data_IF_556104420862
#
_entry.id   IF_556104420862
#
_cell.length_a   1.000
_cell.length_b   1.000
_cell.length_c   1.000
_cell.angle_alpha   90.00
_cell.angle_beta   90.00
_cell.angle_gamma   90.00
#
_symmetry.space_group_name_H-M   'P 1'
#
loop_
_entity.id
_entity.type
_entity.pdbx_description
1 polymer ?
#
# COMPACT_ATOMS: atom_id res chain seq x y z
N UNK A 1 19.96 21.09 1.20
CA UNK A 1 18.97 21.86 0.21
C UNK A 1 17.88 21.56 1.14
N UNK A 2 17.16 22.58 1.28
CA UNK A 2 15.47 22.50 1.69
C UNK A 2 14.58 22.45 0.57
N UNK A 3 14.10 21.10 0.68
CA UNK A 3 13.16 21.00 -0.70
C UNK A 3 11.48 21.90 -0.12
N UNK A 4 11.60 22.31 -1.74
CA UNK A 4 10.40 23.54 -1.75
C UNK A 4 9.28 22.28 -1.06
N UNK A 5 8.31 23.14 -0.47
CA UNK A 5 6.76 22.42 -0.41
C UNK A 5 6.09 21.88 -1.54
N UNK A 6 6.58 22.30 -2.82
CA UNK A 6 5.81 22.00 -3.99
C UNK A 6 6.22 21.35 -4.69
N UNK A 7 7.49 21.15 -4.66
CA UNK A 7 8.04 19.56 -5.21
C UNK A 7 7.53 18.24 -4.06
N UNK A 8 7.89 18.64 -3.31
CA UNK A 8 6.83 17.36 -2.20
C UNK A 8 5.53 17.07 -2.06
N UNK A 9 5.13 18.09 -2.74
CA UNK A 9 3.08 17.83 -2.92
C UNK A 9 2.95 17.45 -4.78
N UNK A 10 3.93 17.86 -5.47
CA UNK A 10 4.09 17.34 -6.41
C UNK A 10 4.13 15.92 -6.42
N UNK A 11 5.10 15.15 -5.72
CA UNK A 11 5.68 14.01 -5.55
C UNK A 11 4.31 13.47 -4.86
N UNK A 12 3.84 13.59 -3.92
CA UNK A 12 2.57 12.90 -3.21
C UNK A 12 1.71 12.85 -4.31
N UNK A 13 0.99 13.77 -5.10
CA UNK A 13 0.24 13.88 -5.70
C UNK A 13 0.32 12.75 -7.15
N UNK A 14 1.88 12.41 -7.50
CA UNK A 14 2.17 11.69 -8.13
C UNK A 14 2.11 9.97 -7.84
N UNK A 15 2.66 10.10 -6.56
CA UNK A 15 2.41 8.82 -5.55
C UNK A 15 0.98 8.31 -5.48
N UNK A 16 0.14 9.26 -5.19
CA UNK A 16 -1.23 9.49 -5.02
C UNK A 16 -1.61 8.53 -6.18
N UNK A 17 -1.61 9.10 -7.65
CA UNK A 17 -2.28 8.63 -8.65
C UNK A 17 -1.84 7.05 -9.57
N UNK A 18 -0.48 6.80 -9.06
CA UNK A 18 -0.06 5.54 -9.37
C UNK A 18 -0.55 4.52 -8.38
N UNK A 19 -0.77 5.36 -7.02
CA UNK A 19 -1.35 4.29 -6.31
C UNK A 19 -2.64 4.00 -5.91
N UNK A 20 -3.43 4.72 -6.74
CA UNK A 20 -5.00 4.20 -6.64
C UNK A 20 -5.56 3.34 -7.17
N UNK A 21 -4.48 2.79 -8.52
CA UNK A 21 -4.93 1.62 -8.85
C UNK A 21 -5.31 0.00 -7.72
N UNK A 22 -4.24 0.32 -7.37
CA UNK A 22 -3.93 -0.71 -6.23
C UNK A 22 -5.33 -0.27 -4.89
N UNK A 23 -5.33 0.86 -4.48
CA UNK A 23 -6.22 1.03 -3.76
C UNK A 23 -7.87 0.32 -4.53
N UNK A 24 -7.94 0.96 -5.55
CA UNK A 24 -9.73 0.39 -5.81
C UNK A 24 -9.67 -1.10 -5.80
N UNK A 25 -8.17 -2.10 -6.57
CA UNK A 25 -8.07 -3.50 -6.54
C UNK A 25 -8.18 -4.10 -5.04
N UNK A 26 -7.84 -3.72 -3.74
CA UNK A 26 -7.82 -4.00 -2.41
C UNK A 26 -9.15 -3.41 -1.86
N UNK A 27 -9.89 -2.23 -1.94
CA UNK A 27 -11.15 -1.89 -1.65
C UNK A 27 -12.21 -2.75 -2.55
N UNK A 28 -11.78 -2.91 -3.62
CA UNK A 28 -12.80 -4.10 -4.60
C UNK A 28 -13.10 -5.61 -3.63
N UNK A 29 -11.24 -5.69 -3.90
CA UNK A 29 -11.37 -7.36 -3.13
C UNK A 29 -11.71 -7.39 -2.21
N UNK A 30 -11.08 -6.50 -0.92
CA UNK A 30 -11.69 -6.63 0.13
C UNK A 30 -14.04 -6.54 0.29
N UNK A 31 -13.96 -5.78 -0.47
CA UNK A 31 -15.48 -5.93 -0.14
C UNK A 31 -16.02 -7.15 -0.32
N UNK A 32 -15.82 -7.83 -1.31
CA UNK A 32 -16.19 -8.94 -2.40
C UNK A 32 -15.78 -10.17 -1.03
N UNK A 33 -14.70 -10.11 -0.42
CA UNK A 33 -14.10 -11.21 0.09
C UNK A 33 -15.55 -11.24 1.34
N UNK A 34 -15.44 -9.76 1.85
CA UNK A 34 -16.50 -9.73 3.53
C UNK A 34 -17.51 -10.14 2.88
N UNK A 35 -17.98 -9.40 2.02
CA UNK A 35 -19.89 -9.45 1.13
C UNK A 35 -20.09 -11.12 1.17
N UNK A 36 -19.24 -11.58 0.42
CA UNK A 36 -19.40 -13.29 0.19
C UNK A 36 -18.89 -14.21 0.76
N UNK A 37 -17.77 -14.12 1.06
CA UNK A 37 -16.66 -15.40 1.37
C UNK A 37 -16.82 -15.10 2.90
N UNK A 38 -16.77 -13.72 3.61
CA UNK A 38 -16.20 -13.77 5.35
C UNK A 38 -17.76 -13.22 6.35
N UNK A 39 -19.03 -13.24 5.40
CA UNK A 39 -20.02 -12.53 5.62
C UNK A 39 -20.22 -13.03 7.07
N UNK A 40 -20.47 -12.14 8.38
CA UNK A 40 -20.78 -12.04 9.75
C UNK A 40 -19.58 -13.05 10.33
N UNK A 41 -18.28 -13.22 10.36
CA UNK A 41 -17.27 -13.80 10.42
C UNK A 41 -16.09 -12.49 10.85
N UNK A 42 -16.49 -11.95 11.77
CA UNK A 42 -14.97 -10.96 12.40
C UNK A 42 -13.42 -11.09 12.06
N UNK A 43 -12.92 -12.19 12.28
CA UNK A 43 -11.41 -12.53 11.71
C UNK A 43 -11.65 -12.72 10.33
N UNK A 44 -12.42 -13.01 9.32
CA UNK A 44 -12.46 -13.42 7.87
C UNK A 44 -12.53 -11.88 7.74
N UNK A 45 -13.73 -10.72 7.77
CA UNK A 45 -13.65 -9.39 7.41
C UNK A 45 -12.70 -8.76 8.09
N UNK A 46 -12.43 -8.42 9.25
CA UNK A 46 -11.29 -7.30 10.04
C UNK A 46 -9.83 -8.13 9.86
N UNK A 47 -9.58 -8.94 9.35
CA UNK A 47 -7.80 -9.43 9.43
C UNK A 47 -7.73 -10.66 8.03
N UNK A 48 -8.64 -11.48 7.25
CA UNK A 48 -8.18 -12.40 6.43
C UNK A 48 -8.62 -11.55 5.32
N UNK A 49 -9.99 -10.77 5.12
CA UNK A 49 -10.22 -9.75 3.76
C UNK A 49 -9.18 -9.20 3.71
N UNK A 50 -8.74 -8.21 4.42
CA UNK A 50 -7.76 -7.04 4.08
C UNK A 50 -6.21 -7.43 4.44
N UNK A 51 -5.86 -8.38 4.71
CA UNK A 51 -4.87 -9.40 3.98
C UNK A 51 -4.66 -9.77 2.73
N UNK A 52 -5.66 -9.93 2.74
CA UNK A 52 -5.70 -10.90 0.77
C UNK A 52 -5.73 -10.02 -0.20
N UNK A 53 -6.69 -8.61 0.15
CA UNK A 53 -6.93 -7.96 -0.78
C UNK A 53 -5.67 -6.94 -0.44
N UNK A 54 -4.95 -6.55 0.27
CA UNK A 54 -3.73 -6.08 0.36
C UNK A 54 -2.65 -6.33 -0.66
N UNK A 55 -2.18 -7.86 -0.47
CA UNK A 55 -1.49 -8.18 -1.07
C UNK A 55 -1.85 -8.28 -2.42
N UNK A 56 -2.85 -8.76 -3.22
CA UNK A 56 -3.51 -8.06 -4.16
C UNK A 56 -3.28 -7.62 -5.06
N UNK A 57 -3.63 -5.98 -4.60
CA UNK A 57 -2.84 -4.60 -4.79
C UNK A 57 -1.79 -4.27 -4.61
N UNK A 58 -0.51 -4.91 -3.90
CA UNK A 58 0.47 -4.57 -3.90
C UNK A 58 1.57 -5.63 -4.45
N UNK A 59 0.72 -6.23 -5.23
CA UNK A 59 0.70 -7.09 -6.87
C UNK A 59 0.58 -6.34 -8.19
N UNK A 60 -0.35 -5.59 -8.01
CA UNK A 60 -0.82 -4.97 -8.61
C UNK A 60 0.44 -3.92 -9.52
N UNK A 61 0.13 -2.87 -8.33
CA UNK A 61 1.09 -2.00 -8.42
C UNK A 61 2.58 -2.16 -8.32
N UNK A 62 2.79 -3.25 -7.78
CA UNK A 62 4.48 -3.43 -8.27
C UNK A 62 4.50 -3.74 -9.78
N UNK A 63 3.50 -4.64 -10.14
CA UNK A 63 3.41 -4.87 -11.83
C UNK A 63 3.14 -3.80 -12.85
N UNK A 64 2.83 -2.42 -11.87
CA UNK A 64 2.50 -1.54 -12.82
C UNK A 64 4.07 -0.34 -12.79
N UNK A 65 4.14 -0.65 -11.78
CA UNK A 65 5.62 0.07 -11.30
C UNK A 65 6.62 -0.81 -11.98
N UNK A 66 7.07 -2.05 -12.59
CA UNK A 66 8.05 -2.96 -12.75
C UNK A 66 7.70 -2.58 -14.41
N UNK A 67 6.71 -2.37 -14.88
CA UNK A 67 6.52 -2.67 -16.60
C UNK A 67 6.54 -1.32 -17.14
N UNK A 68 5.48 -0.34 -16.20
CA UNK A 68 5.57 1.18 -17.00
C UNK A 68 6.53 2.17 -16.43
N UNK A 69 6.83 2.18 -14.66
CA UNK A 69 7.57 3.23 -14.25
C UNK A 69 9.37 3.02 -14.40
N UNK A 70 9.40 1.65 -13.54
CA UNK A 70 10.79 1.44 -13.69
C UNK A 70 11.63 0.71 -15.01
N UNK A 71 10.61 0.50 -16.20
CA UNK A 71 10.96 -0.08 -17.32
C UNK A 71 12.78 0.19 -17.59
N UNK A 72 13.17 1.69 -17.80
CA UNK A 72 14.30 1.95 -17.50
C UNK A 72 15.35 1.21 -17.39
N UNK A 73 15.15 1.01 -15.95
CA UNK A 73 16.11 0.85 -14.52
C UNK A 73 16.25 -0.50 -14.52
N UNK A 74 15.32 -1.53 -15.27
CA UNK A 74 15.68 -3.02 -15.50
C UNK A 74 16.58 -3.27 -16.33
N UNK A 75 17.74 -4.37 -16.15
CA UNK A 75 18.84 -4.30 -17.31
C UNK A 75 18.46 -5.70 -18.01
N UNK A 76 17.48 -6.32 -16.99
CA UNK A 76 17.07 -8.10 -17.37
C UNK A 76 15.85 -8.28 -17.07
N UNK A 77 14.95 -8.30 -18.03
CA UNK A 77 14.01 -8.90 -18.26
C UNK A 77 13.62 -10.05 -18.73
N UNK A 78 13.69 -11.05 -17.11
CA UNK A 78 13.38 -12.39 -17.07
C UNK A 78 12.93 -12.75 -15.61
N UNK A 79 12.13 -13.65 -15.50
CA UNK A 79 11.17 -13.96 -14.43
C UNK A 79 12.15 -13.97 -13.06
N UNK A 80 13.56 -14.36 -13.18
CA UNK A 80 14.13 -14.35 -12.03
C UNK A 80 14.53 -12.77 -11.22
N UNK A 81 14.58 -11.86 -12.13
CA UNK A 81 14.63 -10.33 -11.92
C UNK A 81 13.08 -10.37 -11.57
N UNK A 82 12.47 -9.96 -12.13
CA UNK A 82 11.02 -10.03 -12.25
C UNK A 82 10.65 -10.71 -10.39
N UNK A 83 10.96 -11.90 -9.96
CA UNK A 83 10.44 -12.22 -8.59
C UNK A 83 11.43 -11.85 -7.57
N UNK A 84 12.78 -11.89 -8.22
CA UNK A 84 13.47 -10.86 -6.93
C UNK A 84 13.17 -9.30 -6.55
N UNK A 85 12.54 -8.46 -7.64
CA UNK A 85 12.43 -7.18 -7.69
C UNK A 85 10.82 -7.42 -6.36
N UNK A 86 9.85 -8.32 -6.87
CA UNK A 86 8.62 -8.32 -6.15
C UNK A 86 8.34 -9.13 -4.46
N UNK A 87 9.50 -9.59 -4.61
CA UNK A 87 9.92 -9.63 -2.92
C UNK A 87 10.43 -8.94 -2.40
N UNK A 88 11.21 -8.06 -2.79
CA UNK A 88 11.58 -6.79 -2.57
C UNK A 88 10.80 -5.90 -1.86
N UNK A 89 9.52 -5.70 -3.26
CA UNK A 89 8.84 -4.54 -3.13
C UNK A 89 8.11 -5.19 -1.46
N UNK A 90 7.51 -6.26 -1.96
CA UNK A 90 6.96 -6.74 -0.75
C UNK A 90 7.23 -6.77 1.14
N UNK A 91 8.94 -6.75 0.60
CA UNK A 91 9.45 -7.04 2.12
C UNK A 91 9.40 -5.16 2.58
N UNK A 92 9.48 -3.93 1.54
CA UNK A 92 9.35 -2.79 2.01
C UNK A 92 7.72 -2.29 2.00
N UNK A 93 7.12 -2.94 1.72
CA UNK A 93 5.25 -2.84 2.09
C UNK A 93 5.08 -3.73 3.97
N UNK A 94 5.48 -4.45 3.67
CA UNK A 94 5.28 -4.99 5.74
C UNK A 94 4.59 -4.07 6.21
N UNK A 95 5.88 -3.17 6.70
CA UNK A 95 5.70 -1.72 7.67
C UNK A 95 4.03 -1.35 7.55
N UNK A 96 3.87 -0.83 6.13
CA UNK A 96 2.93 -0.08 6.07
C UNK A 96 1.44 -1.17 6.29
N UNK A 97 1.60 -2.65 5.78
CA UNK A 97 0.77 -3.46 5.94
C UNK A 97 0.41 -3.90 7.46
N UNK A 98 1.27 -3.40 8.66
CA UNK A 98 1.27 -3.38 10.43
C UNK A 98 0.41 -2.16 10.29
N UNK A 99 0.81 -1.27 10.00
CA UNK A 99 0.24 -0.09 10.04
C UNK A 99 -1.76 -0.21 9.82
N UNK A 100 -1.71 -0.84 8.40
CA UNK A 100 -3.31 -0.62 8.03
C UNK A 100 -3.83 -1.39 8.53
N UNK A 101 -3.51 -2.89 9.31
CA UNK A 101 -4.05 -3.35 10.07
C UNK A 101 -4.06 -3.08 11.30
N UNK A 102 -3.57 -2.63 11.89
CA UNK A 102 -3.33 -1.40 13.40
C UNK A 102 -4.63 -0.39 13.24
N UNK A 103 -4.46 0.08 12.21
CA UNK A 103 -5.45 1.18 12.21
C UNK A 103 -7.17 0.79 12.08
N UNK A 104 -6.82 -0.17 10.99
CA UNK A 104 -8.35 -1.14 10.77
C UNK A 104 -8.97 -1.26 12.13
N UNK A 105 -8.51 -2.00 13.06
CA UNK A 105 -8.69 -2.30 14.27
C UNK A 105 -9.13 -1.39 15.41
N UNK A 106 -8.17 -0.46 15.18
CA UNK A 106 -8.79 1.00 15.87
C UNK A 106 -9.81 2.07 15.77
N UNK A 107 -9.87 1.94 14.16
CA UNK A 107 -11.80 2.25 13.94
C UNK A 107 -12.40 1.60 13.82
N UNK A 108 -12.67 0.19 14.03
CA UNK A 108 -13.82 -0.88 14.24
C UNK A 108 -13.84 -0.88 15.46
N UNK A 109 -12.79 -0.56 16.49
CA UNK A 109 -12.78 -0.26 18.08
C UNK A 109 -13.62 1.75 18.31
N UNK A 110 -13.68 2.18 17.21
CA UNK A 110 -13.86 3.53 17.48
C UNK A 110 -15.94 3.17 16.97
N UNK A 111 -15.61 2.83 16.13
CA UNK A 111 -17.41 2.19 15.25
C UNK A 111 -18.19 1.83 16.75
N UNK A 112 -17.66 0.70 17.17
CA UNK A 112 -18.25 -0.31 18.43
C UNK A 112 -18.47 0.70 19.18
N UNK A 113 -17.85 1.56 19.89
CA UNK A 113 -17.73 2.48 20.99
C UNK A 113 -19.13 3.58 20.71
N UNK A 114 -18.84 3.90 19.48
CA UNK A 114 -19.59 5.25 18.93
C UNK A 114 -21.41 4.63 18.99
N UNK A 115 -21.67 2.80 19.04
CA UNK A 115 -22.93 2.26 17.92
C UNK A 115 -22.99 2.78 16.91
N UNK A 116 -21.95 2.91 15.76
CA UNK A 116 -21.98 3.27 14.39
C UNK A 116 -21.89 2.14 13.50
N UNK A 117 -22.53 1.69 12.60
CA UNK A 117 -22.24 0.68 11.46
C UNK A 117 -22.52 -0.60 11.90
N UNK A 118 -22.76 -0.84 12.76
CA UNK A 118 -22.47 -1.81 13.56
C UNK A 118 -23.28 -3.31 12.95
N UNK A 119 -22.73 -4.80 12.37
CA UNK A 119 -23.42 -5.22 11.89
C UNK A 119 -23.81 -5.11 10.17
N UNK A 120 -23.04 -4.29 9.95
CA UNK A 120 -23.71 -3.93 8.36
C UNK A 120 -22.14 -4.91 7.65
N UNK A 121 -21.86 -5.15 6.11
CA UNK A 121 -20.92 -5.40 5.54
C UNK A 121 -19.83 -4.36 5.14
N UNK A 122 -20.47 -3.23 5.17
CA UNK A 122 -20.02 -1.83 4.76
C UNK A 122 -18.72 -1.37 5.77
N UNK A 123 -19.36 -1.66 6.81
CA UNK A 123 -18.28 -1.66 7.85
C UNK A 123 -17.01 -1.61 8.02
N UNK A 124 -16.38 -3.05 7.58
CA UNK A 124 -15.00 -3.35 7.48
C UNK A 124 -14.73 -2.47 5.75
N UNK A 125 -15.20 -2.57 5.47
CA UNK A 125 -14.88 -1.80 4.01
C UNK A 125 -14.76 -0.20 4.44
N UNK A 126 -15.14 0.38 5.13
CA UNK A 126 -14.91 1.72 5.56
C UNK A 126 -13.95 2.02 6.86
N UNK A 127 -13.52 0.54 7.30
CA UNK A 127 -12.59 0.89 8.04
C UNK A 127 -10.71 0.60 7.35
N UNK A 128 -11.32 -0.14 6.47
CA UNK A 128 -10.14 -0.57 5.67
C UNK A 128 -9.97 0.95 4.56
N UNK A 129 -10.85 1.74 3.77
CA UNK A 129 -10.62 2.88 3.43
C UNK A 129 -10.00 4.00 4.15
N UNK A 130 -10.20 4.05 5.22
CA UNK A 130 -10.16 4.80 6.36
C UNK A 130 -8.39 4.51 6.59
N UNK A 131 -8.15 3.56 6.76
CA UNK A 131 -6.84 2.56 7.23
C UNK A 131 -5.46 2.42 6.21
N UNK A 132 -6.26 2.64 4.85
CA UNK A 132 -5.23 2.82 3.79
C UNK A 132 -4.66 4.53 3.57
N UNK A 133 -5.37 5.11 4.06
CA UNK A 133 -5.00 6.63 3.93
C UNK A 133 -3.88 6.65 5.36
N UNK A 134 -3.69 5.94 6.22
CA UNK A 134 -3.13 6.31 7.02
C UNK A 134 -1.72 5.26 6.63
N UNK A 135 -1.97 4.01 6.07
CA UNK A 135 -0.53 2.79 5.35
C UNK A 135 -0.34 3.18 4.19
N UNK A 136 -1.17 4.31 3.52
CA UNK A 136 -0.71 5.05 2.21
C UNK A 136 0.23 6.17 2.63
N UNK A 137 0.31 7.35 3.87
CA UNK A 137 0.75 8.01 4.13
C UNK A 137 2.30 7.62 4.45
N UNK A 138 2.23 6.36 5.45
CA UNK A 138 3.20 6.04 5.87
C UNK A 138 4.27 5.39 4.29
N UNK A 139 3.88 4.77 3.55
CA UNK A 139 4.33 4.50 2.62
C UNK A 139 5.02 5.46 1.68
N UNK A 140 4.52 6.79 1.41
CA UNK A 140 4.75 7.49 0.91
C UNK A 140 6.11 8.68 1.76
N UNK A 141 6.05 8.39 2.89
CA UNK A 141 7.41 9.31 3.74
C UNK A 141 8.37 7.98 3.86
N UNK A 142 8.04 7.05 3.84
CA UNK A 142 8.97 5.44 3.43
C UNK A 142 9.81 5.61 2.23
N UNK A 143 9.01 5.71 1.01
CA UNK A 143 9.54 6.25 0.00
C UNK A 143 10.61 7.07 -0.26
N UNK A 144 9.87 8.37 -0.02
CA UNK A 144 10.87 9.41 0.08
C UNK A 144 11.83 9.49 0.90
N UNK A 145 11.67 9.19 1.89
CA UNK A 145 12.87 9.50 3.05
C UNK A 145 13.62 8.32 2.87
N UNK A 146 13.59 6.90 2.80
CA UNK A 146 14.24 5.87 2.66
C UNK A 146 15.12 5.01 1.68
N UNK A 147 13.71 5.35 0.27
CA UNK A 147 14.31 4.71 -0.27
C UNK A 147 14.77 5.63 -1.57
N UNK A 148 14.47 6.94 -1.66
CA UNK A 148 15.17 7.58 -2.13
C UNK A 148 16.50 8.38 -1.89
N UNK A 149 16.98 8.49 -0.91
CA UNK A 149 17.88 8.75 0.01
C UNK A 149 18.98 8.38 -0.23
N UNK A 150 18.86 6.56 -0.67
CA UNK A 150 20.00 6.32 -0.78
C UNK A 150 20.58 6.05 -2.15
N UNK A 151 19.78 6.82 -3.25
CA UNK A 151 20.58 6.92 -4.79
C UNK A 151 21.20 8.21 -5.14
N UNK A 152 21.39 8.96 -3.86
CA UNK A 152 22.58 10.21 -3.97
C UNK A 152 24.07 9.82 -2.81
N UNK A 153 24.57 8.36 -2.66
CA UNK A 153 25.36 8.21 -1.98
C UNK A 153 26.41 7.27 -3.46
N UNK A 154 25.36 6.68 -3.92
CA UNK A 154 26.53 5.78 -5.18
C UNK A 154 26.95 6.66 -6.23
N UNK A 155 26.78 7.87 -6.76
CA UNK A 155 27.23 8.87 -7.64
C UNK A 155 28.32 9.84 -7.20
N UNK A 156 29.09 9.09 -6.09
CA UNK A 156 30.32 9.84 -5.69
C UNK A 156 31.21 9.16 -6.08
N UNK A 157 31.28 7.52 -6.45
CA UNK A 157 32.21 6.73 -6.13
C UNK A 157 32.79 6.30 -7.59
N UNK A 158 31.63 7.68 -8.51
CA UNK A 158 32.52 6.92 -10.11
C UNK A 158 33.02 8.09 -10.96
N UNK A 159 33.96 9.22 -10.19
CA UNK A 159 35.03 9.59 -10.87
C UNK A 159 35.87 9.94 -9.98
N UNK A 160 37.25 9.06 -10.22
CA UNK A 160 38.41 9.01 -9.92
C UNK A 160 38.84 8.01 -10.96
#
# INVERSE_FOLDING_TARGET
>A
MRRSWKELLNKFVMFAVTSSVGTIVDLGLHWVLSTYAFRGNYWGSFWIAPSISFEVAAIANFCIAYFFVWKERISQHNARSFFRHLAAYNAACIGAFILKILAMQGIHFLFVSLDWLQDTTIEPVLCNLIALCFSGGFNFVMSEFVIFNKTKKNNTFIND
#
